data_IF_463153029600
#
_entry.id   IF_463153029600
#
_cell.length_a   1.000
_cell.length_b   1.000
_cell.length_c   1.000
_cell.angle_alpha   90.00
_cell.angle_beta   90.00
_cell.angle_gamma   90.00
#
_symmetry.space_group_name_H-M   'P 1'
#
loop_
_entity.id
_entity.type
_entity.pdbx_description
1 polymer ?
#
# COMPACT_ATOMS: atom_id res chain seq x y z
N UNK A 1 14.56 6.43 -2.69
CA UNK A 1 12.96 6.73 -2.56
C UNK A 1 12.26 7.27 -0.94
N UNK A 2 12.66 8.00 -0.83
CA UNK A 2 11.83 7.88 1.15
C UNK A 2 10.63 7.07 1.41
N UNK A 3 10.55 6.10 2.02
CA UNK A 3 9.08 5.38 2.55
C UNK A 3 8.48 6.03 3.05
N UNK A 4 8.45 7.16 3.64
CA UNK A 4 7.35 8.33 4.04
C UNK A 4 6.34 8.72 2.58
N UNK A 5 7.39 9.43 2.08
CA UNK A 5 6.95 9.76 0.48
C UNK A 5 5.81 8.90 -0.11
N UNK A 6 5.82 7.73 -0.21
CA UNK A 6 5.21 6.81 -1.11
C UNK A 6 3.87 6.18 0.06
N UNK A 7 4.08 6.44 1.33
CA UNK A 7 3.04 6.72 2.26
C UNK A 7 2.22 7.69 2.59
N UNK A 8 2.78 8.88 2.54
CA UNK A 8 1.94 10.22 1.94
C UNK A 8 1.23 9.98 0.97
N UNK A 9 1.76 9.73 0.02
CA UNK A 9 1.16 9.38 -1.30
C UNK A 9 -0.16 8.65 -1.26
N UNK A 10 0.10 7.63 -0.93
CA UNK A 10 -1.04 6.53 -0.32
C UNK A 10 -2.36 7.67 0.32
N UNK A 11 -1.81 8.18 1.63
CA UNK A 11 -2.67 8.34 2.61
C UNK A 11 -3.39 10.01 1.95
N UNK A 12 -3.30 10.61 1.08
CA UNK A 12 -3.22 11.63 0.09
C UNK A 12 -4.62 11.01 -0.63
N UNK A 13 -4.53 9.87 -1.08
CA UNK A 13 -4.98 9.33 -2.48
C UNK A 13 -6.05 8.30 -1.98
N UNK A 14 -5.97 7.39 -0.74
CA UNK A 14 -6.49 6.81 -0.61
C UNK A 14 -7.26 6.70 0.51
N UNK A 15 -7.11 7.68 1.23
CA UNK A 15 -7.51 7.95 2.71
C UNK A 15 -7.53 6.62 3.68
N UNK A 16 -6.74 6.18 3.98
CA UNK A 16 -6.87 4.52 4.30
C UNK A 16 -7.02 5.46 6.57
N UNK A 17 -7.60 4.47 7.08
CA UNK A 17 -7.93 4.43 8.53
C UNK A 17 -6.20 4.73 9.46
N UNK A 18 -5.32 3.75 8.69
CA UNK A 18 -3.73 3.77 8.67
C UNK A 18 -2.95 3.32 8.13
N UNK A 19 -1.92 3.63 7.70
CA UNK A 19 -1.11 2.41 6.84
C UNK A 19 -0.28 1.57 7.49
N UNK A 20 -0.10 0.41 7.32
CA UNK A 20 1.27 -0.47 7.79
C UNK A 20 2.65 -0.92 6.85
N UNK A 21 3.83 -0.56 7.52
CA UNK A 21 4.67 -0.79 6.39
C UNK A 21 5.52 -2.31 7.34
N UNK A 22 5.81 -2.65 6.31
CA UNK A 22 6.52 -4.24 6.69
C UNK A 22 7.86 -4.18 5.57
N UNK A 23 8.91 -4.59 6.37
CA UNK A 23 10.07 -4.94 6.02
C UNK A 23 10.26 -6.23 6.45
N UNK A 24 10.04 -7.39 5.39
CA UNK A 24 10.44 -8.74 6.05
C UNK A 24 11.45 -9.30 4.89
N UNK A 25 11.84 -10.48 4.36
CA UNK A 25 12.70 -10.94 3.61
C UNK A 25 13.15 -12.41 4.12
N UNK A 26 11.83 -12.94 4.61
CA UNK A 26 12.25 -14.53 5.00
C UNK A 26 12.30 -16.08 3.79
N UNK A 27 11.55 -14.85 2.78
CA UNK A 27 11.72 -15.41 1.44
C UNK A 27 12.42 -14.97 0.12
N UNK A 28 12.19 -13.61 -0.13
CA UNK A 28 13.01 -13.39 -1.20
C UNK A 28 14.24 -12.42 -0.97
N UNK A 29 15.42 -12.41 -0.86
CA UNK A 29 16.55 -12.35 -0.66
C UNK A 29 17.02 -10.66 -0.90
N UNK A 30 16.02 -9.85 -1.74
CA UNK A 30 16.30 -8.33 -1.89
C UNK A 30 15.36 -7.61 -0.77
N UNK A 31 16.00 -6.43 -0.65
CA UNK A 31 15.67 -5.80 0.43
C UNK A 31 14.15 -4.97 -0.10
N UNK A 32 12.89 -5.51 0.18
CA UNK A 32 11.85 -4.77 -0.17
C UNK A 32 10.90 -4.25 1.43
N UNK A 33 9.96 -3.46 0.72
CA UNK A 33 8.74 -3.62 1.40
C UNK A 33 7.46 -3.39 1.13
N UNK A 34 6.34 -3.74 2.05
CA UNK A 34 4.78 -3.86 1.43
C UNK A 34 4.71 -2.65 2.13
N UNK A 35 3.87 -2.40 1.90
CA UNK A 35 3.12 -1.36 2.19
C UNK A 35 1.26 -1.55 2.40
N UNK A 36 0.89 -1.00 2.91
CA UNK A 36 -0.31 -1.72 3.07
C UNK A 36 -1.37 -0.71 3.81
N UNK A 37 -2.48 0.20 2.89
CA UNK A 37 -3.78 0.98 3.01
C UNK A 37 -4.07 -0.45 3.58
N UNK A 38 -5.17 0.73 4.91
CA UNK A 38 -6.07 0.00 6.13
C UNK A 38 -7.16 0.85 6.07
N UNK A 39 -8.03 0.23 6.58
CA UNK A 39 -9.86 0.50 6.36
C UNK A 39 -10.38 0.08 7.50
N UNK A 40 -11.38 0.96 8.20
CA UNK A 40 -12.69 0.86 8.96
C UNK A 40 -13.69 -0.53 8.58
N UNK A 41 -13.98 -0.65 7.08
CA UNK A 41 -14.60 -1.91 6.61
C UNK A 41 -13.99 -3.50 6.75
N UNK A 42 -12.74 -3.42 7.11
CA UNK A 42 -11.81 -4.75 7.55
C UNK A 42 -12.78 -5.39 8.73
N UNK A 43 -12.74 -6.96 8.30
CA UNK A 43 -13.42 -7.60 9.50
C UNK A 43 -12.93 -6.95 10.75
N UNK A 44 -14.15 -6.76 11.77
CA UNK A 44 -12.99 -6.02 13.18
C UNK A 44 -12.15 -7.55 14.15
N UNK A 45 -12.29 -8.48 13.34
CA UNK A 45 -11.26 -9.89 14.22
C UNK A 45 -10.00 -10.01 13.21
N UNK A 46 -9.91 -9.18 12.32
CA UNK A 46 -8.49 -8.80 11.18
C UNK A 46 -7.92 -8.10 11.60
N UNK A 47 -8.77 -6.27 11.46
CA UNK A 47 -8.37 -5.27 11.46
C UNK A 47 -7.28 -4.81 12.67
N UNK A 48 -7.29 -5.38 13.81
CA UNK A 48 -6.16 -4.95 14.94
C UNK A 48 -4.86 -5.61 14.45
N UNK A 49 -4.83 -6.94 13.45
CA UNK A 49 -3.42 -7.69 13.67
C UNK A 49 -2.67 -7.37 11.96
N UNK A 50 -1.72 -7.67 11.69
CA UNK A 50 -0.62 -7.65 10.06
C UNK A 50 -1.46 -8.31 9.42
N UNK A 51 -1.93 -7.61 8.09
CA UNK A 51 -2.30 -8.55 6.99
C UNK A 51 -1.99 -9.83 6.51
N UNK A 52 -0.90 -10.13 7.02
CA UNK A 52 -0.68 -11.37 6.86
C UNK A 52 -1.09 -12.90 7.62
N UNK A 53 -2.28 -12.00 8.19
CA UNK A 53 -2.94 -12.96 9.41
C UNK A 53 -4.54 -13.20 8.32
N UNK A 54 -4.91 -12.53 6.96
CA UNK A 54 -5.67 -13.03 6.16
C UNK A 54 -5.56 -14.61 5.51
N UNK A 55 -6.54 -14.93 5.37
CA UNK A 55 -6.64 -16.37 4.97
C UNK A 55 -6.13 -16.22 3.72
N UNK A 56 -5.38 -17.64 3.64
CA UNK A 56 -4.34 -17.67 1.95
C UNK A 56 -4.66 -17.45 0.92
N UNK A 57 -6.53 -17.75 1.00
CA UNK A 57 -7.15 -17.62 -0.42
C UNK A 57 -7.24 -16.25 -0.80
N UNK A 58 -7.25 -15.29 -0.21
CA UNK A 58 -7.36 -13.88 -0.23
C UNK A 58 -5.90 -13.61 -0.99
N UNK A 59 -5.02 -14.31 -0.63
CA UNK A 59 -4.04 -13.45 -1.21
C UNK A 59 -3.72 -14.40 -2.69
N UNK A 60 -4.53 -15.37 -3.07
CA UNK A 60 -4.46 -15.61 -4.52
C UNK A 60 -5.72 -16.11 -5.13
N UNK A 61 -6.79 -15.12 -4.23
CA UNK A 61 -7.56 -15.24 -5.27
C UNK A 61 -7.59 -14.33 -6.20
N UNK A 62 -8.24 -14.71 -7.78
CA UNK A 62 -7.71 -14.17 -9.31
C UNK A 62 -8.68 -12.99 -9.58
N UNK A 63 -9.70 -12.94 -8.71
CA UNK A 63 -11.09 -12.10 -8.68
C UNK A 63 -10.84 -10.67 -8.12
N UNK A 64 -9.63 -10.44 -7.36
CA UNK A 64 -8.65 -9.33 -6.71
C UNK A 64 -7.10 -9.12 -6.74
N UNK A 65 -7.02 -9.66 -7.68
CA UNK A 65 -5.91 -9.30 -8.84
C UNK A 65 -6.01 -8.11 -9.32
N UNK A 66 -4.94 -7.32 -10.25
CA UNK A 66 -4.86 -6.41 -10.40
C UNK A 66 -5.12 -6.18 -11.89
N UNK A 67 -5.57 -5.19 -12.01
CA UNK A 67 -6.60 -4.96 -14.03
C UNK A 67 -6.29 -3.45 -13.87
N UNK A 68 -5.82 -3.28 -14.98
CA UNK A 68 -5.50 -1.77 -15.06
C UNK A 68 -6.48 -0.99 -15.47
N UNK A 69 -7.63 -1.53 -16.43
CA UNK A 69 -9.41 -1.11 -16.18
C UNK A 69 -9.85 -0.52 -14.96
N UNK A 70 -9.88 -0.90 -13.83
CA UNK A 70 -10.17 -0.93 -12.70
C UNK A 70 -9.30 -0.69 -11.76
N UNK A 71 -7.93 -0.23 -11.97
CA UNK A 71 -7.18 -0.14 -11.02
C UNK A 71 -5.81 1.25 -11.51
N UNK A 72 -6.00 1.64 -12.21
CA UNK A 72 -4.82 2.20 -13.26
C UNK A 72 -4.87 3.50 -13.03
N UNK A 73 -6.25 3.34 -12.83
CA UNK A 73 -6.74 5.48 -12.34
C UNK A 73 -6.35 5.90 -10.72
N UNK A 74 -6.36 4.53 -10.14
CA UNK A 74 -5.82 4.48 -8.92
C UNK A 74 -4.04 4.68 -8.68
N UNK A 75 -3.57 4.24 -9.43
CA UNK A 75 -2.05 3.67 -9.62
C UNK A 75 -1.50 5.59 -10.02
N UNK A 76 -2.05 5.34 -11.05
CA UNK A 76 -1.86 6.81 -11.56
C UNK A 76 -1.97 8.01 -10.81
N UNK A 77 -2.95 8.45 -10.00
CA UNK A 77 -3.33 9.24 -8.75
C UNK A 77 -2.24 9.21 -7.72
N UNK A 78 -1.88 8.09 -7.37
CA UNK A 78 -0.93 7.47 -6.40
C UNK A 78 0.65 7.74 -7.05
N UNK A 79 0.80 7.43 -8.38
CA UNK A 79 1.99 7.91 -8.45
C UNK A 79 2.47 9.50 -8.92
N UNK A 80 1.38 9.80 -9.53
CA UNK A 80 1.04 11.82 -9.85
C UNK A 80 0.94 12.34 -8.02
N UNK A 81 0.53 12.13 -7.00
CA UNK A 81 1.21 12.43 -5.73
C UNK A 81 2.47 12.37 -5.39
N UNK A 82 2.74 10.66 -5.59
CA UNK A 82 4.14 10.70 -5.18
C UNK A 82 5.48 11.66 -5.68
N UNK A 83 5.45 12.19 -7.47
CA UNK A 83 5.87 12.97 -8.13
C UNK A 83 6.30 14.27 -7.46
N UNK A 84 4.86 14.23 -7.07
CA UNK A 84 5.11 15.99 -6.58
C UNK A 84 5.65 16.05 -5.31
N UNK A 85 5.35 15.40 -4.41
CA UNK A 85 5.78 15.19 -2.96
C UNK A 85 7.77 14.83 -3.45
N UNK A 86 7.79 14.08 -3.97
CA UNK A 86 9.09 14.09 -4.39
C UNK A 86 9.91 15.27 -4.82
N UNK A 87 9.28 16.06 -5.48
CA UNK A 87 9.72 17.10 -6.40
C UNK A 87 9.45 18.76 -4.96
N UNK A 88 8.81 18.43 -3.81
CA UNK A 88 8.71 19.14 -3.26
C UNK A 88 10.11 19.07 -1.97
N UNK A 89 10.03 17.33 -2.00
CA UNK A 89 11.49 16.90 -1.25
C UNK A 89 12.52 17.91 -1.65
N UNK A 90 13.02 17.67 -2.45
CA UNK A 90 14.14 18.10 -3.38
C UNK A 90 14.40 19.43 -3.75
N UNK A 91 13.62 20.47 -3.27
CA UNK A 91 13.74 22.16 -3.17
C UNK A 91 13.60 22.41 -1.33
N UNK A 92 13.60 21.64 -0.86
CA UNK A 92 13.67 21.90 0.77
C UNK A 92 14.90 22.17 1.34
#
# INVERSE_FOLDING_TARGET
MDMSLIGEAIEKVCHPRRVNYSILGNKDPFLHAHIFPRYEWEPEELKPYPVWRYPDEKWIDKRVHYREEKHGDLRKKITEALVERMNQADHG
#
